data_IF_943083425542
#
_entry.id   IF_943083425542
#
_cell.length_a   1.000
_cell.length_b   1.000
_cell.length_c   1.000
_cell.angle_alpha   90.00
_cell.angle_beta   90.00
_cell.angle_gamma   90.00
#
_symmetry.space_group_name_H-M   'P 1'
#
loop_
_entity.id
_entity.type
_entity.pdbx_description
1 polymer ?
#
# COMPACT_ATOMS: atom_id res chain seq x y z
N UNK A 1 9.37 18.41 20.69
CA UNK A 1 9.86 18.02 20.09
C UNK A 1 9.26 18.73 18.63
N UNK A 2 10.70 19.13 17.82
CA UNK A 2 10.14 19.29 16.49
C UNK A 2 10.19 18.32 15.26
N UNK A 3 9.10 17.75 14.69
CA UNK A 3 9.24 17.35 13.40
C UNK A 3 9.31 18.11 12.34
N UNK A 4 10.43 17.69 11.22
CA UNK A 4 10.10 18.26 9.81
C UNK A 4 9.75 16.79 9.24
N UNK A 5 8.29 17.00 8.78
CA UNK A 5 8.01 16.03 7.82
C UNK A 5 8.09 16.57 6.54
N UNK A 6 8.20 15.20 5.46
CA UNK A 6 8.26 14.74 4.07
C UNK A 6 8.04 13.70 3.71
N UNK A 7 7.12 13.51 2.33
CA UNK A 7 6.70 12.78 1.55
C UNK A 7 7.56 12.59 0.71
N UNK A 8 7.48 11.13 0.06
CA UNK A 8 7.76 10.31 -1.31
C UNK A 8 7.23 9.49 -2.07
N UNK A 9 7.27 9.63 -3.54
CA UNK A 9 6.01 9.38 -4.13
C UNK A 9 6.01 7.94 -4.54
N UNK A 10 7.10 6.88 -3.57
CA UNK A 10 7.00 5.79 -3.65
C UNK A 10 8.27 5.09 -2.82
N UNK A 11 7.95 3.77 -2.21
CA UNK A 11 9.08 3.58 -1.36
C UNK A 11 10.40 3.23 -2.59
N UNK A 12 10.18 2.59 -3.60
CA UNK A 12 11.89 2.82 -4.70
C UNK A 12 12.30 4.63 -4.72
N UNK A 13 11.47 5.70 -4.67
CA UNK A 13 11.84 7.04 -4.32
C UNK A 13 12.71 7.37 -2.71
N UNK A 14 12.01 6.95 -1.99
CA UNK A 14 12.37 6.82 -0.64
C UNK A 14 14.27 6.35 -0.07
N UNK A 15 13.56 4.98 -1.02
CA UNK A 15 15.15 4.07 -1.06
C UNK A 15 16.21 4.72 -2.18
N UNK A 16 15.82 5.26 -3.47
CA UNK A 16 16.59 5.96 -4.02
C UNK A 16 17.21 7.07 -3.07
N UNK A 17 16.88 8.12 -2.40
CA UNK A 17 17.45 8.47 -1.72
C UNK A 17 18.24 8.67 -0.39
N UNK A 18 17.80 7.32 0.58
CA UNK A 18 18.55 6.80 1.42
C UNK A 18 20.06 6.35 0.95
N UNK A 19 20.31 5.23 0.21
CA UNK A 19 20.93 5.03 -0.41
C UNK A 19 22.23 5.44 -1.26
N UNK A 20 21.30 6.98 -1.71
CA UNK A 20 22.40 7.45 -2.11
C UNK A 20 23.40 8.59 -1.04
N UNK A 21 22.99 8.62 0.20
CA UNK A 21 23.28 8.83 1.55
C UNK A 21 23.53 11.02 1.17
N UNK A 22 22.38 10.99 0.35
CA UNK A 22 21.93 12.76 0.12
C UNK A 22 21.23 13.33 1.23
N UNK A 23 20.42 12.30 1.81
CA UNK A 23 19.65 12.67 2.92
C UNK A 23 19.72 12.09 4.29
N UNK A 24 19.16 12.26 5.36
CA UNK A 24 19.16 11.88 6.55
C UNK A 24 18.00 12.00 6.70
N UNK A 25 17.51 10.87 7.17
CA UNK A 25 16.03 10.69 8.24
C UNK A 25 16.37 9.82 9.54
N UNK A 26 15.23 10.36 10.12
CA UNK A 26 15.42 9.60 11.95
C UNK A 26 14.54 8.52 12.29
N UNK A 27 13.39 8.89 11.13
CA UNK A 27 12.29 7.90 11.05
C UNK A 27 11.54 7.67 9.66
N UNK A 28 11.75 6.72 8.99
CA UNK A 28 11.27 6.09 7.39
C UNK A 28 9.73 5.18 7.99
N UNK A 29 8.72 5.53 6.67
CA UNK A 29 7.38 4.67 7.24
C UNK A 29 7.38 4.06 5.93
N UNK A 30 8.10 2.75 5.02
CA UNK A 30 7.99 1.86 4.08
C UNK A 30 7.00 0.53 4.33
N UNK A 31 6.93 0.66 3.21
CA UNK A 31 5.85 -0.72 2.96
C UNK A 31 6.89 -2.25 3.21
N UNK A 32 6.25 -3.10 3.73
CA UNK A 32 6.57 -4.32 4.03
C UNK A 32 7.74 -5.10 3.31
N UNK A 33 8.02 -5.19 2.29
CA UNK A 33 8.77 -5.41 0.91
C UNK A 33 10.16 -4.58 0.93
N UNK A 34 9.75 -3.31 1.31
CA UNK A 34 10.90 -2.52 1.41
C UNK A 34 11.67 -2.23 2.91
N UNK A 35 10.49 -2.69 3.54
CA UNK A 35 11.63 -3.16 5.35
C UNK A 35 12.46 -4.09 4.78
N UNK A 36 11.67 -5.40 4.22
CA UNK A 36 12.68 -6.40 4.25
C UNK A 36 13.76 -6.29 3.06
N UNK A 37 13.82 -5.53 2.17
CA UNK A 37 14.98 -5.33 1.21
C UNK A 37 16.25 -4.25 2.33
N UNK A 38 15.64 -3.46 2.71
CA UNK A 38 16.45 -2.13 3.48
C UNK A 38 17.26 -3.08 4.53
N UNK A 39 16.53 -3.96 5.32
CA UNK A 39 16.76 -4.85 6.37
C UNK A 39 17.83 -5.74 6.13
N UNK A 40 17.81 -6.44 4.97
CA UNK A 40 18.60 -7.11 4.36
C UNK A 40 19.96 -6.35 3.58
N UNK A 41 19.95 -5.28 3.73
CA UNK A 41 21.34 -4.34 3.11
C UNK A 41 21.88 -3.76 4.26
N UNK A 42 21.09 -3.70 5.72
CA UNK A 42 22.31 -2.79 6.63
C UNK A 42 21.71 -1.89 6.81
N UNK A 43 20.54 -1.31 6.16
CA UNK A 43 20.11 0.09 6.26
C UNK A 43 19.35 0.46 7.33
N UNK A 44 18.99 -0.56 8.34
CA UNK A 44 17.93 0.14 9.10
C UNK A 44 18.79 -0.51 10.79
N UNK A 45 17.94 0.04 11.92
CA UNK A 45 19.11 0.41 13.47
C UNK A 45 18.37 -0.44 14.08
N UNK A 46 18.13 -1.54 14.31
CA UNK A 46 17.54 -1.90 15.69
C UNK A 46 16.68 -1.31 16.63
N UNK A 47 15.70 -1.93 16.87
CA UNK A 47 14.85 -1.36 18.15
C UNK A 47 15.14 -1.29 19.17
N UNK A 48 14.86 -0.47 20.10
CA UNK A 48 15.13 -0.89 21.60
C UNK A 48 13.54 -0.67 22.21
N UNK A 49 13.17 -1.72 22.34
CA UNK A 49 11.76 -1.61 23.10
C UNK A 49 11.52 -1.33 24.17
N UNK A 50 12.56 -1.16 25.37
CA UNK A 50 12.12 0.17 26.67
C UNK A 50 12.27 1.07 26.31
N UNK A 51 12.23 2.02 24.86
CA UNK A 51 11.69 3.22 24.77
C UNK A 51 10.36 3.29 23.81
N UNK A 52 10.30 1.87 23.58
CA UNK A 52 8.65 1.58 22.91
C UNK A 52 7.71 0.76 23.78
N UNK A 53 7.55 1.66 24.69
CA UNK A 53 6.56 0.42 25.57
C UNK A 53 5.45 0.05 25.27
N UNK A 54 4.30 1.08 23.99
CA UNK A 54 3.26 1.17 23.38
C UNK A 54 3.48 -0.03 22.25
N UNK A 55 4.55 -0.43 22.12
CA UNK A 55 4.59 -1.47 21.13
C UNK A 55 3.32 -2.78 21.57
N UNK A 56 2.83 -2.73 22.64
CA UNK A 56 2.42 -3.94 23.53
C UNK A 56 0.64 -3.78 23.14
N UNK A 57 0.08 -2.36 22.20
CA UNK A 57 -0.93 -2.60 21.87
C UNK A 57 -0.86 -2.90 20.37
N UNK A 58 0.12 -2.71 19.66
CA UNK A 58 0.38 -3.57 18.41
C UNK A 58 -0.53 -5.17 18.39
N UNK A 59 -1.52 -5.62 17.31
CA UNK A 59 -2.20 -6.82 17.48
C UNK A 59 -1.26 -7.71 16.80
N UNK A 60 -1.39 -8.90 17.57
CA UNK A 60 -0.27 -10.09 17.80
C UNK A 60 -0.29 -10.45 16.47
N UNK A 61 -1.49 -10.42 15.54
CA UNK A 61 -1.42 -10.97 14.06
C UNK A 61 -0.16 -10.21 13.13
N UNK A 62 0.21 -8.77 13.34
CA UNK A 62 1.12 -8.19 13.04
C UNK A 62 2.43 -7.70 13.03
N UNK A 63 2.87 -9.08 14.50
CA UNK A 63 4.00 -9.57 14.93
C UNK A 63 4.61 -10.66 14.35
N UNK A 64 5.82 -10.58 14.18
CA UNK A 64 7.18 -11.71 13.61
C UNK A 64 6.63 -12.12 11.88
N UNK A 65 6.08 -11.03 11.27
CA UNK A 65 5.93 -11.31 9.82
C UNK A 65 7.49 -11.61 9.20
N UNK A 66 7.54 -12.41 7.77
CA UNK A 66 8.14 -12.39 6.96
C UNK A 66 9.08 -11.43 7.03
N UNK A 67 8.95 -9.75 6.56
CA UNK A 67 9.32 -9.00 6.47
C UNK A 67 10.09 -8.24 7.45
N UNK A 68 9.96 -8.72 9.09
CA UNK A 68 10.52 -8.45 10.52
C UNK A 68 10.61 -9.26 11.22
N UNK A 69 10.86 -11.27 11.04
CA UNK A 69 10.47 -12.11 11.36
C UNK A 69 10.91 -11.87 13.33
N UNK A 70 12.05 -11.15 13.58
CA UNK A 70 12.17 -11.19 14.95
C UNK A 70 11.70 -9.61 15.33
N UNK A 71 11.25 -9.14 14.92
CA UNK A 71 10.06 -7.92 15.55
C UNK A 71 11.29 -7.00 15.59
N UNK A 72 12.19 -7.08 14.56
CA UNK A 72 13.68 -5.77 15.27
C UNK A 72 13.70 -4.49 14.77
N UNK A 73 13.08 -4.61 13.50
CA UNK A 73 13.99 -3.17 12.84
C UNK A 73 12.28 -2.33 12.63
N UNK A 74 11.21 -2.76 13.02
CA UNK A 74 9.98 -1.70 12.58
C UNK A 74 9.05 -2.42 13.43
N UNK A 75 8.11 -1.17 13.25
CA UNK A 75 6.85 -1.28 14.36
C UNK A 75 5.43 -0.74 13.04
N UNK A 76 4.68 -1.82 12.93
CA UNK A 76 3.34 -2.22 12.17
C UNK A 76 3.00 -0.32 12.25
N UNK A 77 2.39 0.17 11.68
CA UNK A 77 1.54 1.81 11.46
C UNK A 77 0.41 1.72 10.96
N UNK A 78 0.07 1.01 10.19
CA UNK A 78 -0.97 1.01 9.07
C UNK A 78 -0.94 0.06 8.25
N UNK A 79 -2.08 -0.78 7.66
CA UNK A 79 -2.31 -1.40 6.78
C UNK A 79 -3.52 -1.18 5.88
N UNK A 80 -3.23 -1.85 4.85
CA UNK A 80 -4.24 -1.81 4.01
C UNK A 80 -4.36 -3.03 2.42
N UNK A 81 -5.18 -2.96 1.51
CA UNK A 81 -5.33 -3.28 1.10
C UNK A 81 -5.73 -2.65 -0.72
N UNK A 82 -5.20 -3.52 -1.59
CA UNK A 82 -5.10 -2.88 -3.00
C UNK A 82 -6.70 -3.21 -3.25
N UNK A 83 -7.52 -2.34 -4.26
CA UNK A 83 -8.56 -2.32 -4.60
C UNK A 83 -8.76 -2.16 -6.35
N UNK A 84 -10.21 -1.78 -6.70
CA UNK A 84 -10.58 -1.16 -7.83
C UNK A 84 -11.54 0.07 -6.94
N UNK A 85 -11.43 1.34 -7.44
CA UNK A 85 -12.05 2.31 -7.20
C UNK A 85 -12.98 2.55 -8.82
N UNK A 86 -14.32 2.83 -8.26
CA UNK A 86 -15.30 2.79 -9.78
C UNK A 86 -16.26 4.40 -10.02
N UNK A 87 -16.36 4.80 -10.71
CA UNK A 87 -17.50 5.37 -10.52
C UNK A 87 -19.20 4.98 -10.86
N UNK A 88 -19.84 4.91 -10.22
CA UNK A 88 -21.09 3.64 -10.61
C UNK A 88 -22.26 4.55 -11.20
N UNK A 89 -22.02 5.62 -11.62
CA UNK A 89 -22.73 6.34 -12.74
C UNK A 89 -22.52 6.03 -14.32
N UNK A 90 -20.89 5.76 -14.40
CA UNK A 90 -20.53 5.21 -15.89
C UNK A 90 -20.09 3.52 -15.51
N UNK A 91 -19.86 2.86 -14.45
CA UNK A 91 -19.46 1.55 -14.53
C UNK A 91 -20.98 0.66 -14.13
N UNK A 92 -21.48 -0.28 -14.99
CA UNK A 92 -21.96 -1.26 -14.59
C UNK A 92 -22.34 -1.86 -13.00
N UNK A 93 -22.60 -2.22 -12.23
CA UNK A 93 -22.59 -3.34 -11.30
C UNK A 93 -22.10 -4.19 -11.46
N UNK A 94 -22.86 -5.33 -12.35
CA UNK A 94 -22.87 -6.40 -13.03
C UNK A 94 -21.40 -6.62 -13.49
N UNK A 95 -20.30 -5.40 -13.76
CA UNK A 95 -19.30 -5.34 -14.40
C UNK A 95 -18.11 -5.13 -13.26
N UNK A 96 -18.76 -4.95 -12.18
CA UNK A 96 -17.81 -4.37 -10.92
C UNK A 96 -17.40 -5.70 -10.46
N UNK A 97 -16.54 -6.30 -10.80
CA UNK A 97 -15.93 -7.78 -10.00
C UNK A 97 -14.48 -8.12 -10.74
N UNK A 98 -13.89 -8.23 -9.74
CA UNK A 98 -12.62 -9.37 -10.06
C UNK A 98 -11.61 -8.25 -10.60
N UNK A 99 -10.37 -8.40 -11.48
CA UNK A 99 -9.69 -7.57 -12.35
C UNK A 99 -9.62 -7.49 -13.05
N UNK A 100 -10.72 -8.34 -13.90
CA UNK A 100 -11.14 -8.30 -15.34
C UNK A 100 -11.74 -6.54 -15.62
N UNK A 101 -12.21 -5.82 -15.01
CA UNK A 101 -13.01 -4.50 -15.08
C UNK A 101 -11.51 -4.27 -15.26
N UNK A 102 -10.20 -3.95 -15.03
CA UNK A 102 -9.65 -2.97 -15.61
C UNK A 102 -9.16 -3.34 -16.69
N UNK A 103 -9.56 -4.57 -17.10
CA UNK A 103 -9.44 -5.32 -19.55
C UNK A 103 -10.66 -5.02 -19.52
N UNK A 104 -11.79 -4.12 -19.55
CA UNK A 104 -12.93 -3.91 -19.73
C UNK A 104 -12.91 -3.34 -21.15
N UNK A 105 -13.26 -3.82 -22.30
CA UNK A 105 -13.16 -2.89 -23.51
C UNK A 105 -13.91 -1.00 -23.45
N UNK A 106 -15.76 -1.84 -22.75
CA UNK A 106 -16.60 -1.25 -22.76
C UNK A 106 -16.20 0.50 -21.85
N UNK A 107 -15.01 0.21 -21.52
CA UNK A 107 -14.78 1.83 -20.31
C UNK A 107 -13.02 1.84 -20.75
N UNK A 108 -12.79 1.76 -22.12
CA UNK A 108 -11.53 2.22 -23.23
C UNK A 108 -12.03 3.40 -23.06
N UNK A 109 -10.48 3.89 -22.24
CA UNK A 109 -10.10 5.68 -22.38
C UNK A 109 -10.39 6.01 -21.14
N UNK A 110 -11.23 5.15 -20.34
CA UNK A 110 -11.42 5.72 -18.31
C UNK A 110 -10.80 4.70 -17.40
N UNK A 111 -9.96 4.17 -17.83
CA UNK A 111 -9.47 2.85 -17.08
C UNK A 111 -7.89 4.07 -16.60
N UNK A 112 -7.25 3.81 -15.65
CA UNK A 112 -6.41 4.44 -14.74
C UNK A 112 -5.52 3.30 -14.11
N UNK A 113 -4.02 3.06 -14.64
CA UNK A 113 -3.21 1.91 -13.68
C UNK A 113 -2.26 2.64 -12.74
N UNK A 114 -1.43 1.79 -11.87
CA UNK A 114 -0.23 2.43 -11.26
C UNK A 114 0.75 2.56 -12.36
N UNK A 115 0.91 3.70 -11.25
CA UNK A 115 2.92 3.95 -12.55
C UNK A 115 3.84 3.28 -11.26
N UNK A 116 3.83 2.19 -10.99
CA UNK A 116 4.69 1.60 -10.35
C UNK A 116 5.02 0.36 -10.65
N UNK A 117 5.75 -0.27 -10.89
CA UNK A 117 6.05 -1.71 -11.31
C UNK A 117 5.32 -2.91 -10.64
N UNK A 118 5.66 -3.12 -9.09
CA UNK A 118 4.92 -4.08 -8.25
C UNK A 118 3.32 -3.65 -8.62
N UNK A 119 3.18 -2.50 -8.16
CA UNK A 119 1.37 -2.99 -8.36
C UNK A 119 0.92 -3.01 -9.55
N UNK A 120 1.16 -2.29 -10.70
CA UNK A 120 0.93 -2.29 -12.29
C UNK A 120 0.91 -3.91 -12.63
N UNK A 121 2.42 -4.76 -12.08
CA UNK A 121 2.37 -6.24 -12.64
C UNK A 121 1.54 -6.84 -11.70
N UNK A 122 1.58 -6.80 -10.37
CA UNK A 122 0.51 -7.46 -9.78
C UNK A 122 -1.49 -7.72 -10.09
N UNK A 123 -1.21 -6.67 -10.34
CA UNK A 123 -2.70 -6.51 -10.94
C UNK A 123 -3.12 -7.61 -11.93
N UNK A 124 -2.03 -7.70 -12.89
CA UNK A 124 -2.35 -8.49 -14.21
C UNK A 124 -2.19 -10.23 -13.18
N UNK A 125 -0.85 -10.12 -12.79
CA UNK A 125 -0.74 -11.38 -11.61
C UNK A 125 -1.85 -12.01 -11.53
N UNK A 126 -2.47 -11.40 -10.41
CA UNK A 126 -3.74 -11.66 -9.70
C UNK A 126 -4.67 -12.32 -10.53
N UNK A 127 -5.23 -11.24 -11.69
CA UNK A 127 -6.01 -11.46 -12.43
C UNK A 127 -5.83 -13.03 -12.99
N UNK A 128 -4.34 -13.78 -13.75
CA UNK A 128 -3.80 -14.67 -13.74
C UNK A 128 -3.58 -15.51 -13.03
N UNK A 129 -4.16 -15.52 -11.91
CA UNK A 129 -3.84 -16.60 -10.91
C UNK A 129 -2.20 -17.04 -10.78
N UNK A 130 -1.25 -15.80 -10.92
CA UNK A 130 0.34 -16.06 -11.08
C UNK A 130 0.73 -15.41 -9.28
N UNK A 131 2.05 -15.91 -9.41
CA UNK A 131 2.44 -15.27 -7.92
C UNK A 131 3.17 -14.04 -8.42
N UNK A 132 2.66 -13.17 -7.72
CA UNK A 132 3.26 -11.94 -7.29
C UNK A 132 4.93 -12.12 -6.86
N UNK A 133 5.46 -12.70 -6.37
CA UNK A 133 6.70 -12.89 -5.87
C UNK A 133 7.02 -14.35 -6.47
N UNK A 134 7.40 -14.58 -7.99
CA UNK A 134 7.57 -15.38 -8.48
C UNK A 134 9.26 -15.01 -9.05
N UNK A 135 10.36 -16.12 -8.87
CA UNK A 135 11.39 -16.31 -9.53
C UNK A 135 11.17 -16.69 -10.65
N UNK A 136 10.10 -16.81 -11.07
CA UNK A 136 9.75 -17.78 -12.94
C UNK A 136 9.55 -16.32 -13.56
N UNK A 137 10.84 -15.99 -14.36
CA UNK A 137 10.71 -15.11 -15.13
C UNK A 137 9.27 -15.26 -16.82
N UNK A 138 9.38 -16.03 -17.10
CA UNK A 138 8.20 -16.87 -17.56
C UNK A 138 6.70 -16.44 -17.28
N UNK A 139 6.58 -16.12 -16.02
CA UNK A 139 4.93 -15.69 -15.39
C UNK A 139 4.91 -14.01 -15.18
N UNK A 140 6.13 -13.07 -15.31
CA UNK A 140 6.11 -12.29 -15.35
C UNK A 140 5.85 -11.38 -17.00
N UNK A 141 7.05 -12.71 -17.60
CA UNK A 141 6.36 -12.23 -19.00
C UNK A 141 4.85 -12.08 -19.22
N UNK A 142 4.36 -12.69 -18.86
CA UNK A 142 2.75 -13.79 -19.23
C UNK A 142 2.12 -11.82 -18.36
N UNK A 143 2.72 -11.94 -17.32
CA UNK A 143 2.00 -10.64 -16.56
C UNK A 143 2.38 -9.25 -17.64
N UNK A 144 3.66 -8.98 -18.42
CA UNK A 144 3.76 -8.08 -19.45
C UNK A 144 2.77 -8.53 -20.51
N UNK A 145 2.42 -9.38 -20.95
CA UNK A 145 1.68 -9.93 -22.33
C UNK A 145 0.26 -8.83 -21.92
N UNK A 146 0.05 -9.21 -20.61
CA UNK A 146 -1.28 -9.49 -20.34
C UNK A 146 -1.54 -7.06 -20.28
N UNK A 147 -0.81 -7.01 -19.61
CA UNK A 147 -0.69 -5.64 -19.10
C UNK A 147 -0.47 -4.58 -21.27
N UNK A 148 0.11 -5.59 -21.94
CA UNK A 148 0.58 -4.87 -23.05
C UNK A 148 -1.15 -4.78 -24.06
N UNK A 149 -2.28 -6.05 -23.64
CA UNK A 149 -3.32 -6.16 -23.68
C UNK A 149 -4.28 -5.32 -23.14
N UNK A 150 -4.18 -4.79 -21.95
CA UNK A 150 -5.00 -3.48 -21.25
C UNK A 150 -4.30 -2.05 -21.70
N UNK A 151 -3.17 -2.00 -22.29
CA UNK A 151 -2.37 -0.79 -22.35
C UNK A 151 -3.37 0.13 -23.68
N UNK A 152 -3.85 -0.21 -24.88
CA UNK A 152 -4.74 0.33 -25.12
C UNK A 152 -6.32 1.40 -24.72
N UNK A 153 -6.14 0.53 -23.63
CA UNK A 153 -7.83 0.86 -22.71
C UNK A 153 -7.55 1.95 -21.37
N UNK A 154 -6.04 1.97 -21.15
CA UNK A 154 -5.48 2.71 -20.38
C UNK A 154 -5.26 4.15 -20.72
N UNK A 155 -6.36 5.18 -19.58
CA UNK A 155 -5.69 5.99 -20.01
C UNK A 155 -4.61 7.30 -19.26
N UNK A 156 -4.31 6.80 -18.09
CA UNK A 156 -3.07 7.08 -17.90
C UNK A 156 -2.53 6.37 -16.74
N UNK A 157 -1.25 6.13 -16.88
CA UNK A 157 -0.55 5.43 -15.45
C UNK A 157 -0.42 6.54 -14.31
N UNK A 158 -0.79 6.38 -13.48
CA UNK A 158 -0.80 7.17 -11.79
C UNK A 158 -0.02 6.82 -10.74
N UNK A 159 0.14 7.92 -10.10
CA UNK A 159 -0.37 7.56 -8.50
C UNK A 159 -1.24 8.82 -8.14
N UNK A 160 -0.04 9.69 -7.32
CA UNK A 160 -1.49 10.76 -6.81
C UNK A 160 -2.32 11.41 -7.74
N UNK A 161 -2.55 11.65 -8.70
CA UNK A 161 -2.58 11.90 -9.88
C UNK A 161 -4.19 11.38 -9.40
N UNK A 162 -4.47 10.14 -9.42
CA UNK A 162 -5.53 9.17 -9.32
C UNK A 162 -6.81 10.36 -8.11
N UNK A 163 -6.28 10.88 -7.75
CA UNK A 163 -7.66 11.58 -6.71
C UNK A 163 -8.56 12.57 -7.51
N UNK A 164 -7.45 13.61 -8.04
CA UNK A 164 -8.50 14.30 -8.86
C UNK A 164 -9.09 13.75 -10.07
N UNK A 165 -8.58 12.41 -10.90
CA UNK A 165 -9.49 12.17 -11.93
C UNK A 165 -10.26 11.61 -11.39
N UNK A 166 -10.61 10.76 -10.42
CA UNK A 166 -11.27 10.33 -9.81
C UNK A 166 -12.80 11.28 -9.02
N UNK A 167 -12.09 12.25 -8.40
CA UNK A 167 -13.06 13.30 -7.84
C UNK A 167 -13.79 13.66 -8.74
N UNK A 168 -13.08 14.22 -9.95
CA UNK A 168 -13.42 14.84 -10.90
C UNK A 168 -14.47 14.06 -11.75
N UNK A 169 -14.53 12.84 -11.81
CA UNK A 169 -15.01 12.44 -12.96
C UNK A 169 -14.77 12.05 -14.61
N UNK A 170 -13.22 12.60 -14.24
CA UNK A 170 -12.40 12.65 -15.51
C UNK A 170 -12.07 10.89 -16.04
N UNK A 171 -11.80 10.14 -15.02
CA UNK A 171 -11.63 8.72 -15.15
C UNK A 171 -13.07 7.96 -14.53
N UNK A 172 -13.06 6.77 -15.16
CA UNK A 172 -14.16 5.96 -14.19
C UNK A 172 -13.61 4.48 -13.42
N UNK A 173 -12.72 4.13 -13.64
CA UNK A 173 -12.17 3.12 -12.86
C UNK A 173 -10.61 3.20 -12.80
N UNK A 174 -10.28 3.09 -11.28
CA UNK A 174 -8.92 2.66 -10.82
C UNK A 174 -8.60 2.17 -10.25
N UNK A 175 -7.04 1.50 -10.65
CA UNK A 175 -6.62 0.22 -9.21
C UNK A 175 -5.74 1.35 -8.08
N UNK A 176 -6.33 1.43 -6.72
CA UNK A 176 -5.62 2.02 -5.97
C UNK A 176 -5.72 1.39 -4.42
N UNK A 177 -5.35 1.98 -3.58
CA UNK A 177 -5.44 1.65 -1.77
C UNK A 177 -7.05 1.83 -1.39
N UNK A 178 -7.24 1.00 -0.29
CA UNK A 178 -8.37 1.31 0.14
C UNK A 178 -8.74 2.23 0.82
N UNK A 179 -7.72 3.21 1.94
CA UNK A 179 -7.85 3.83 2.79
C UNK A 179 -7.92 5.44 1.72
N UNK A 180 -6.85 5.65 0.52
CA UNK A 180 -7.71 6.44 -0.29
C UNK A 180 -8.76 6.68 -1.21
N UNK A 181 -9.37 5.27 -0.68
CA UNK A 181 -10.70 5.55 -1.76
C UNK A 181 -11.60 6.85 -0.69
N UNK A 182 -11.53 6.60 0.74
CA UNK A 182 -12.10 7.22 1.84
C UNK A 182 -11.80 8.73 1.43
N UNK A 183 -10.77 9.10 1.70
CA UNK A 183 -10.05 10.41 1.08
C UNK A 183 -10.63 10.82 -0.10
N UNK A 184 -10.81 10.02 -1.55
CA UNK A 184 -11.29 10.75 -2.82
C UNK A 184 -13.10 10.58 -2.49
N UNK A 185 -13.65 10.41 -1.99
CA UNK A 185 -15.20 10.62 -1.49
C UNK A 185 -15.63 12.03 -0.88
N UNK A 186 -14.48 12.19 -0.09
CA UNK A 186 -14.74 13.31 0.70
C UNK A 186 -14.43 14.82 -0.21
N UNK A 187 -14.46 14.50 -1.53
CA UNK A 187 -13.91 15.34 -2.47
C UNK A 187 -14.71 15.13 -3.98
N UNK A 188 -15.61 14.05 -4.30
CA UNK A 188 -15.81 13.87 -5.22
C UNK A 188 -17.30 14.99 -5.88
N UNK A 189 -17.07 15.29 -6.48
CA UNK A 189 -18.11 15.76 -7.45
C UNK A 189 -19.49 15.29 -7.39
N UNK A 190 -20.53 16.41 -7.74
CA UNK A 190 -21.89 16.12 -7.20
C UNK A 190 -22.53 14.72 -8.42
N UNK A 191 -22.24 14.93 -9.81
CA UNK A 191 -22.18 13.94 -10.66
C UNK A 191 -21.31 12.73 -10.89
N UNK A 192 -20.28 12.36 -9.82
CA UNK A 192 -19.75 11.12 -8.90
C UNK A 192 -20.37 10.52 -8.24
N UNK A 193 -20.34 8.85 -8.38
CA UNK A 193 -20.66 7.74 -7.44
C UNK A 193 -19.30 6.75 -7.03
N UNK A 194 -18.68 7.73 -6.11
CA UNK A 194 -17.18 6.65 -6.51
C UNK A 194 -17.93 5.41 -5.17
N UNK A 195 -17.12 3.93 -5.82
CA UNK A 195 -17.27 3.02 -5.15
C UNK A 195 -16.33 1.81 -4.91
N UNK A 196 -16.02 1.01 -4.10
CA UNK A 196 -14.72 0.71 -3.87
C UNK A 196 -15.35 -0.97 -3.62
N UNK A 197 -14.39 -1.88 -4.82
CA UNK A 197 -13.92 -3.48 -4.16
C UNK A 197 -13.14 -4.00 -4.31
N UNK A 198 -12.51 -5.07 -3.13
CA UNK A 198 -11.13 -5.71 -3.82
C UNK A 198 -11.57 -7.00 -4.14
N UNK A 199 -10.74 -7.43 -5.21
CA UNK A 199 -10.98 -8.97 -5.75
C UNK A 199 -10.32 -9.64 -4.90
N UNK A 200 -10.46 -10.97 -4.92
CA UNK A 200 -10.59 -12.45 -3.69
C UNK A 200 -8.91 -12.47 -3.61
N UNK A 201 -8.23 -12.08 -5.02
CA UNK A 201 -6.49 -12.24 -5.19
C UNK A 201 -6.33 -10.88 -5.11
N UNK A 202 -5.70 -10.19 -4.31
CA UNK A 202 -4.97 -9.07 -4.23
C UNK A 202 -3.86 -8.57 -2.99
N UNK A 203 -2.94 -7.12 -3.34
CA UNK A 203 -2.20 -7.37 -2.40
C UNK A 203 -2.53 -6.45 -1.09
N UNK A 204 -2.28 -7.43 0.19
CA UNK A 204 -2.40 -6.84 1.77
C UNK A 204 -0.80 -6.44 1.96
N UNK A 205 -0.74 -5.52 2.28
CA UNK A 205 0.63 -4.69 2.93
C UNK A 205 0.50 -4.38 4.25
N UNK A 206 1.31 -3.74 4.70
CA UNK A 206 1.56 -3.00 5.98
C UNK A 206 2.98 -1.94 5.93
N UNK A 207 2.35 -0.90 6.17
CA UNK A 207 2.94 0.06 6.46
C UNK A 207 4.22 -0.03 7.69
N UNK A 208 5.21 0.21 8.08
CA UNK A 208 5.60 0.44 9.34
C UNK A 208 6.89 1.21 9.39
N UNK A 209 6.75 1.79 10.93
CA UNK A 209 8.04 2.86 11.20
C UNK A 209 9.17 2.02 11.56
N UNK A 210 10.22 2.69 11.19
CA UNK A 210 11.89 2.07 10.88
C UNK A 210 12.77 3.34 11.12
N UNK A 211 13.66 3.25 11.60
CA UNK A 211 14.98 4.26 12.08
C UNK A 211 16.32 3.37 11.08
N UNK A 212 16.16 4.64 10.01
CA UNK A 212 17.33 4.36 8.87
C UNK A 212 18.68 4.62 9.85
N UNK A 213 19.70 3.91 9.00
CA UNK A 213 21.22 3.81 9.54
C UNK A 213 21.59 4.86 9.55
N UNK A 214 21.35 6.28 8.86
CA UNK A 214 21.87 7.20 8.78
C UNK A 214 21.10 8.32 10.08
N UNK A 215 20.19 8.00 10.82
CA UNK A 215 19.29 8.55 11.52
C UNK A 215 20.75 9.10 12.86
N UNK A 216 20.11 10.43 13.02
CA UNK A 216 21.26 11.03 14.05
C UNK A 216 20.93 10.85 15.44
N UNK A 217 19.69 10.84 16.04
CA UNK A 217 19.13 10.32 17.19
C UNK A 217 18.42 9.56 17.08
N UNK A 218 19.01 7.99 17.66
CA UNK A 218 18.09 7.11 17.91
C UNK A 218 17.01 6.75 18.89
N UNK A 219 16.95 7.45 20.24
CA UNK A 219 16.33 7.55 21.36
C UNK A 219 15.32 8.73 21.26
N UNK A 220 15.92 9.40 20.06
CA UNK A 220 14.71 10.43 19.96
C UNK A 220 14.05 10.16 19.03
N UNK A 221 13.86 9.30 18.03
CA UNK A 221 13.24 8.38 16.97
C UNK A 221 12.23 7.31 17.43
N UNK A 222 12.88 6.67 18.92
CA UNK A 222 12.10 5.59 19.19
C UNK A 222 11.20 6.33 20.27
N UNK A 223 11.35 7.46 21.03
CA UNK A 223 10.63 8.11 21.68
C UNK A 223 9.21 8.33 20.85
N UNK A 224 9.82 9.34 19.10
CA UNK A 224 8.17 9.80 18.50
C UNK A 224 7.71 8.38 17.88
N UNK A 225 8.23 7.17 17.54
CA UNK A 225 7.59 6.21 17.30
C UNK A 225 6.44 5.47 18.75
N UNK A 226 7.11 5.53 19.78
CA UNK A 226 6.32 5.85 20.94
C UNK A 226 5.16 6.58 21.06
N UNK A 227 5.02 7.85 21.02
CA UNK A 227 4.21 8.63 20.64
C UNK A 227 3.27 8.72 19.94
N UNK A 228 3.79 8.00 18.37
CA UNK A 228 2.80 7.38 17.16
C UNK A 228 1.88 6.85 17.77
N UNK A 229 2.45 5.77 18.69
CA UNK A 229 1.45 4.02 19.27
C UNK A 229 0.58 4.61 20.44
N UNK A 230 0.61 5.95 20.58
CA UNK A 230 -0.25 6.69 22.01
C UNK A 230 -1.71 6.78 21.39
N UNK A 231 -3.11 6.42 22.54
CA UNK A 231 -4.46 6.57 22.05
C UNK A 231 -4.59 7.72 21.38
N UNK A 232 -4.31 8.78 21.19
CA UNK A 232 -4.63 10.20 20.89
C UNK A 232 -4.11 10.39 19.65
N UNK A 233 -2.94 10.56 19.52
CA UNK A 233 -2.24 10.53 18.09
C UNK A 233 -2.76 9.55 17.04
N UNK A 234 -2.57 8.00 17.55
CA UNK A 234 -2.80 7.24 16.64
C UNK A 234 -4.23 7.21 16.21
N UNK A 235 -4.85 7.97 17.08
CA UNK A 235 -6.66 7.76 16.45
C UNK A 235 -6.71 9.06 15.44
N UNK A 236 -6.42 9.88 15.70
CA UNK A 236 -5.65 11.32 14.78
C UNK A 236 -5.96 10.54 13.92
N UNK A 237 -4.47 10.53 13.83
CA UNK A 237 -3.33 10.18 12.60
C UNK A 237 -4.39 9.03 11.40
N UNK A 238 -5.34 8.15 12.09
CA UNK A 238 -5.86 6.98 11.63
C UNK A 238 -7.53 7.61 10.63
N UNK A 239 -7.77 8.61 11.36
CA UNK A 239 -8.80 9.55 11.14
C UNK A 239 -8.57 10.22 9.90
N UNK A 240 -7.24 10.72 10.05
CA UNK A 240 -6.67 11.79 9.05
C UNK A 240 -6.57 11.18 7.28
N UNK A 241 -5.87 9.68 7.82
CA UNK A 241 -5.08 9.18 6.60
C UNK A 241 -6.34 7.85 6.26
N UNK A 242 -7.17 7.82 6.46
CA UNK A 242 -8.07 6.71 6.47
C UNK A 242 -7.51 5.43 6.31
N UNK A 243 -6.51 5.18 6.66
CA UNK A 243 -6.35 3.50 6.53
C UNK A 243 -5.83 2.57 7.82
N UNK A 244 -6.67 1.67 8.16
CA UNK A 244 -6.32 0.72 9.05
C UNK A 244 -5.20 0.68 9.81
N UNK A 245 -5.72 0.57 11.22
CA UNK A 245 -4.61 0.74 12.41
C UNK A 245 -4.26 -0.69 12.74
N UNK A 246 -3.15 -1.35 13.09
CA UNK A 246 -2.91 -2.47 13.62
C UNK A 246 -2.57 -2.44 15.18
N UNK A 247 -2.93 -1.03 15.80
CA UNK A 247 -2.79 -0.94 16.76
C UNK A 247 -4.49 -1.22 17.92
N UNK A 248 -4.73 -1.65 18.73
CA UNK A 248 -5.18 -2.09 19.40
C UNK A 248 -6.71 -0.88 20.40
N UNK A 249 -5.74 0.23 20.47
CA UNK A 249 -6.51 1.75 20.80
C UNK A 249 -6.41 2.50 20.02
N UNK A 250 -7.11 2.00 18.70
CA UNK A 250 -7.25 2.57 17.56
C UNK A 250 -8.87 1.70 17.55
N UNK A 251 -8.69 0.77 16.68
CA UNK A 251 -9.85 -0.31 15.73
C UNK A 251 -10.69 -0.91 17.77
N UNK A 252 -10.12 -0.24 18.73
CA UNK A 252 -11.45 -0.80 19.70
C UNK A 252 -11.98 0.46 20.03
N UNK A 253 -11.71 1.29 19.68
CA UNK A 253 -12.27 3.00 20.37
C UNK A 253 -13.65 3.21 19.59
N UNK A 254 -14.44 3.31 20.98
CA UNK A 254 -15.87 3.55 20.26
C UNK A 254 -16.23 4.78 19.45
N UNK A 255 -15.74 5.93 19.49
CA UNK A 255 -15.57 7.39 19.01
C UNK A 255 -14.94 6.81 17.34
N UNK A 256 -14.10 6.29 16.93
CA UNK A 256 -13.48 6.09 16.04
C UNK A 256 -14.10 5.68 15.01
N UNK A 257 -14.69 3.89 15.87
CA UNK A 257 -15.60 3.35 15.08
C UNK A 257 -17.05 3.75 14.22
N UNK A 258 -17.31 4.86 15.24
CA UNK A 258 -18.94 5.67 15.43
C UNK A 258 -18.62 6.60 14.12
N UNK A 259 -17.67 7.53 14.22
CA UNK A 259 -16.65 8.35 12.84
C UNK A 259 -16.57 7.93 11.93
N UNK A 260 -15.77 6.74 11.86
CA UNK A 260 -15.67 5.90 10.50
C UNK A 260 -16.78 5.42 9.90
N UNK A 261 -18.03 5.20 10.42
CA UNK A 261 -19.31 4.28 10.17
C UNK A 261 -18.68 2.37 9.41
N UNK A 262 -20.31 2.03 9.51
CA UNK A 262 -20.20 0.62 9.34
C UNK A 262 -19.63 0.26 8.09
N UNK A 263 -19.87 0.94 6.71
CA UNK A 263 -19.01 0.39 5.56
C UNK A 263 -18.03 0.96 5.84
N UNK A 264 -17.22 1.69 6.29
CA UNK A 264 -15.60 1.85 6.02
C UNK A 264 -15.10 1.11 7.20
N UNK A 265 -15.82 0.32 8.66
CA UNK A 265 -15.06 -0.15 8.94
C UNK A 265 -15.64 -1.87 8.46
N UNK A 266 -15.78 -2.28 6.95
CA UNK A 266 -16.33 -3.46 6.46
C UNK A 266 -15.15 -3.72 5.70
N UNK A 267 -14.93 -2.06 5.30
CA UNK A 267 -13.54 -2.18 3.90
C UNK A 267 -12.26 -1.96 4.50
N UNK A 268 -12.23 -1.55 5.79
CA UNK A 268 -10.98 -1.16 6.11
C UNK A 268 -10.18 -2.38 7.14
N UNK A 269 -11.50 -2.91 8.15
CA UNK A 269 -11.18 -3.92 8.95
C UNK A 269 -11.99 -5.59 8.76
N UNK A 270 -11.71 -5.93 7.82
CA UNK A 270 -12.54 -6.78 7.28
C UNK A 270 -12.48 -8.25 8.18
N UNK A 271 -13.20 -8.81 8.58
CA UNK A 271 -13.11 -10.27 9.05
C UNK A 271 -12.60 -11.60 8.71
N UNK A 272 -11.46 -11.11 8.62
CA UNK A 272 -10.13 -12.38 8.31
C UNK A 272 -9.63 -13.05 9.38
N UNK A 273 -10.13 -14.76 9.27
CA UNK A 273 -10.16 -15.57 9.83
C UNK A 273 -8.82 -15.73 10.36
N UNK A 274 -7.60 -15.83 8.94
CA UNK A 274 -6.64 -16.46 9.34
C UNK A 274 -5.14 -15.18 8.92
N UNK A 275 -5.53 -13.78 8.85
CA UNK A 275 -4.64 -12.52 8.09
C UNK A 275 -3.18 -12.98 8.36
N UNK A 276 -2.50 -13.80 9.31
CA UNK A 276 -1.38 -14.03 8.46
C UNK A 276 -0.89 -14.91 7.39
N UNK A 277 -2.19 -15.54 7.28
CA UNK A 277 -1.94 -16.94 6.29
C UNK A 277 -2.34 -15.83 4.77
N UNK A 278 -3.30 -15.34 4.52
CA UNK A 278 -3.79 -14.47 3.92
C UNK A 278 -2.53 -13.42 2.99
N UNK A 279 -1.87 -12.81 4.30
CA UNK A 279 -0.61 -11.66 4.22
C UNK A 279 -0.05 -12.58 3.18
N UNK A 280 0.64 -13.68 3.82
CA UNK A 280 1.56 -14.73 3.83
C UNK A 280 1.63 -15.18 2.29
N UNK A 281 0.31 -15.58 2.15
CA UNK A 281 -0.09 -15.32 0.24
C UNK A 281 0.20 -14.80 -0.91
N UNK A 282 -0.81 -13.55 -0.07
CA UNK A 282 -0.87 -12.02 -1.09
C UNK A 282 0.45 -11.11 -1.13
N UNK A 283 1.08 -10.79 -0.38
CA UNK A 283 1.84 -9.89 0.16
C UNK A 283 2.43 -9.40 -1.43
N UNK A 284 3.73 -8.78 -1.09
CA UNK A 284 4.97 -8.58 -1.78
C UNK A 284 5.58 -8.78 -1.45
N UNK A 285 6.69 -9.48 -1.74
CA UNK A 285 7.47 -9.59 -0.79
C UNK A 285 8.94 -8.95 -2.02
N UNK A 286 10.49 -9.17 -1.04
CA UNK A 286 11.73 -8.51 -1.63
C UNK A 286 12.16 -9.64 -2.73
N UNK A 287 12.20 -8.92 -4.14
CA UNK A 287 12.68 -9.54 -5.07
C UNK A 287 14.47 -9.59 -4.97
N UNK A 288 14.86 -10.58 -5.51
CA UNK A 288 16.54 -10.78 -5.68
C UNK A 288 17.04 -9.69 -6.81
N UNK A 289 18.08 -9.13 -6.65
CA UNK A 289 18.57 -7.92 -7.69
C UNK A 289 18.32 -8.44 -9.36
N UNK A 290 18.89 -9.63 -9.71
CA UNK A 290 18.52 -10.41 -10.96
C UNK A 290 16.93 -10.23 -11.07
N UNK A 291 15.76 -10.72 -10.20
CA UNK A 291 14.52 -10.07 -11.04
C UNK A 291 14.10 -9.10 -10.43
N UNK A 292 14.69 -8.07 -9.96
CA UNK A 292 14.34 -6.57 -9.75
C UNK A 292 14.57 -5.91 -11.13
N UNK A 293 16.09 -6.60 -11.44
CA UNK A 293 16.37 -5.71 -13.08
C UNK A 293 15.37 -6.24 -14.30
N UNK A 294 15.18 -7.35 -13.67
CA UNK A 294 14.44 -7.92 -14.95
C UNK A 294 12.89 -7.45 -15.17
N UNK A 295 12.46 -7.25 -13.99
CA UNK A 295 10.63 -6.72 -13.99
C UNK A 295 11.16 -4.82 -14.50
N UNK A 296 12.02 -4.29 -13.73
CA UNK A 296 12.11 -2.95 -14.22
C UNK A 296 12.72 -3.01 -15.75
N UNK A 297 12.85 -3.76 -16.54
CA UNK A 297 13.39 -3.78 -17.76
C UNK A 297 12.05 -4.16 -18.68
N UNK A 298 11.24 -5.06 -17.64
CA UNK A 298 9.36 -5.40 -18.70
C UNK A 298 8.84 -4.19 -18.24
N UNK A 299 8.91 -3.42 -17.21
CA UNK A 299 8.00 -1.98 -16.98
C UNK A 299 8.57 -0.88 -18.37
N UNK A 300 9.63 -0.94 -18.24
CA UNK A 300 10.42 0.15 -19.17
C UNK A 300 9.67 -0.34 -20.93
N UNK A 301 9.48 -1.58 -20.64
CA UNK A 301 9.18 -2.22 -22.26
C UNK A 301 7.83 -1.81 -22.49
N UNK A 302 6.79 -1.95 -21.38
CA UNK A 302 5.81 -1.64 -21.26
C UNK A 302 4.97 0.00 -21.97
N UNK A 303 5.88 0.71 -20.99
CA UNK A 303 6.15 2.31 -21.26
C UNK A 303 6.03 2.32 -22.38
N UNK A 304 7.09 1.80 -23.14
CA UNK A 304 7.54 2.39 -24.49
C UNK A 304 6.84 1.12 -25.64
N UNK A 305 6.46 0.72 -25.16
CA UNK A 305 5.23 -0.19 -26.44
C UNK A 305 4.39 0.03 -26.91
#
# INVERSE_FOLDING_TARGET
MKVNYSTYASNEDMYAKLSSGAVSFDVVIPSDYMIARMASEDMLLPLDFDNIPNYQYIDESFRGLYYDPDDMYSIPYTYGVIGVIYNANVVDEADAKGWELMWNDKYAGDILQFNNSRDAFATAQYMLGLNVNSDDHSEWEQALAKLKEQRPLVKSYVMDEIYNMMESGEAAIGAYYAGDYFTMLDAEADDVDLRFYYPERTNYFIDAMCIPSCCQNKELAEIFINYMLSAEPAIANAEYIYYASPNSLVYEDEGYQDDLGEEAMEILYPEIEDFSALYNEYAYRNLDSDMLDFVNTLWETLKIS
#
